data_IF_813886473369
#
_entry.id   IF_813886473369
#
_cell.length_a   1.000
_cell.length_b   1.000
_cell.length_c   1.000
_cell.angle_alpha   90.00
_cell.angle_beta   90.00
_cell.angle_gamma   90.00
#
_symmetry.space_group_name_H-M   'P 1'
#
loop_
_entity.id
_entity.type
_entity.pdbx_description
1 polymer ?
#
# COMPACT_ATOMS: atom_id res chain seq x y z
N UNK A 1 -12.30 -14.09 6.89
CA UNK A 1 -11.08 -12.85 7.19
C UNK A 1 -11.31 -11.86 7.15
N UNK A 2 -10.57 -10.84 8.14
CA UNK A 2 -10.96 -9.58 8.10
C UNK A 2 -9.81 -9.01 7.62
N UNK A 3 -9.64 -8.12 6.59
CA UNK A 3 -8.47 -7.51 6.07
C UNK A 3 -8.76 -5.77 6.40
N UNK A 4 -7.36 -4.97 6.77
CA UNK A 4 -7.10 -3.87 7.00
C UNK A 4 -6.19 -3.20 5.82
N UNK A 5 -6.17 -1.83 5.08
CA UNK A 5 -5.30 -1.39 4.39
C UNK A 5 -4.43 -0.12 5.16
N UNK A 6 -3.51 -0.07 6.01
CA UNK A 6 -2.91 0.86 6.97
C UNK A 6 -2.14 1.94 5.49
N UNK A 7 -2.85 3.15 5.20
CA UNK A 7 -2.05 3.99 4.08
C UNK A 7 -1.86 5.34 4.48
N UNK A 8 -0.73 5.98 3.91
CA UNK A 8 -0.92 7.47 3.57
C UNK A 8 -0.74 7.93 1.86
N UNK A 9 -1.36 8.82 1.87
CA UNK A 9 -1.59 9.23 0.48
C UNK A 9 -1.62 11.06 0.45
N UNK A 10 -0.50 11.26 -0.08
CA UNK A 10 0.14 13.28 -0.06
C UNK A 10 -0.05 13.90 -1.37
N UNK A 11 0.46 12.64 -2.50
CA UNK A 11 0.28 13.59 -3.86
C UNK A 11 -0.79 13.13 -4.67
N UNK A 12 -1.67 14.09 -5.13
CA UNK A 12 -2.54 13.97 -5.86
C UNK A 12 -3.58 12.86 -5.54
N UNK A 13 -3.65 12.28 -4.05
CA UNK A 13 -4.52 11.57 -3.54
C UNK A 13 -4.01 9.87 -4.35
N UNK A 14 -3.13 9.81 -5.07
CA UNK A 14 -2.91 8.22 -6.14
C UNK A 14 -3.01 6.81 -5.12
N UNK A 15 -2.40 6.60 -3.89
CA UNK A 15 -2.26 6.22 -3.40
C UNK A 15 -3.99 5.96 -2.49
N UNK A 16 -4.84 6.63 -2.23
CA UNK A 16 -6.04 6.14 -2.12
C UNK A 16 -6.98 6.34 -2.84
N UNK A 17 -7.03 6.79 -3.99
CA UNK A 17 -7.80 6.19 -5.40
C UNK A 17 -7.49 4.84 -5.33
N UNK A 18 -6.65 4.12 -5.25
CA UNK A 18 -6.04 2.21 -5.50
C UNK A 18 -6.93 1.96 -4.58
N UNK A 19 -6.52 2.27 -2.86
CA UNK A 19 -7.16 1.68 -1.59
C UNK A 19 -8.54 1.69 -1.67
N UNK A 20 -9.31 3.08 -2.17
CA UNK A 20 -10.77 3.26 -1.69
C UNK A 20 -11.17 1.96 -2.68
N UNK A 21 -10.72 2.20 -4.05
CA UNK A 21 -11.01 0.66 -5.21
C UNK A 21 -10.82 -1.02 -4.23
N UNK A 22 -10.19 -1.04 -3.71
CA UNK A 22 -9.29 -2.46 -3.32
C UNK A 22 -10.37 -2.51 -1.90
N UNK A 23 -10.71 -1.32 -1.10
CA UNK A 23 -11.46 -1.34 0.10
C UNK A 23 -12.92 -1.69 -0.25
N UNK A 24 -13.43 -0.80 -1.09
CA UNK A 24 -14.66 -1.07 -2.04
C UNK A 24 -15.11 -2.69 -2.22
N UNK A 25 -14.14 -3.03 -3.16
CA UNK A 25 -14.63 -4.46 -3.98
C UNK A 25 -14.02 -5.99 -3.10
N UNK A 26 -13.15 -5.99 -2.36
CA UNK A 26 -12.46 -6.78 -1.38
C UNK A 26 -12.96 -6.63 -0.10
N UNK A 27 -14.11 -5.69 0.31
CA UNK A 27 -14.60 -5.09 2.05
C UNK A 27 -13.36 -5.04 2.83
N UNK A 28 -11.93 -4.57 2.71
CA UNK A 28 -11.17 -4.26 3.10
C UNK A 28 -10.97 -2.90 4.20
N UNK A 29 -10.83 -2.65 5.89
CA UNK A 29 -11.00 -1.63 6.16
C UNK A 29 -9.78 -0.71 5.73
N UNK A 30 -9.81 0.70 5.65
CA UNK A 30 -8.71 1.34 5.50
C UNK A 30 -8.76 2.13 6.89
N UNK A 31 -7.35 2.54 7.39
CA UNK A 31 -6.82 3.28 8.35
C UNK A 31 -5.92 4.29 7.87
N UNK A 32 -5.87 5.44 7.99
CA UNK A 32 -4.70 6.20 7.63
C UNK A 32 -3.56 5.93 8.65
N UNK A 33 -2.17 5.58 8.27
CA UNK A 33 -0.98 5.69 8.81
C UNK A 33 -0.99 6.68 10.37
N UNK A 34 -1.65 7.65 10.22
CA UNK A 34 -1.18 8.86 11.67
C UNK A 34 -2.48 8.55 12.55
N UNK A 35 -3.51 7.22 12.25
CA UNK A 35 -4.47 7.20 13.05
C UNK A 35 -3.78 5.81 14.33
N UNK A 36 -2.98 5.26 13.84
CA UNK A 36 -2.48 4.27 14.09
C UNK A 36 -1.95 4.26 15.28
N UNK A 37 -2.04 3.93 16.35
CA UNK A 37 -1.41 4.51 17.64
C UNK A 37 -1.20 3.45 18.75
N UNK A 38 -0.96 3.61 19.98
CA UNK A 38 -0.45 2.54 21.09
C UNK A 38 -1.67 1.07 21.11
N UNK A 39 -3.00 2.21 21.20
CA UNK A 39 -4.36 1.09 21.33
C UNK A 39 -4.75 0.57 20.20
N UNK A 40 -4.23 0.63 18.69
CA UNK A 40 -4.89 -0.01 17.59
C UNK A 40 -4.51 -1.85 17.73
N UNK A 41 -5.33 -2.38 18.27
CA UNK A 41 -5.24 -3.56 18.39
C UNK A 41 -5.31 -4.68 16.58
N UNK A 42 -3.85 -4.88 16.67
CA UNK A 42 -3.72 -5.81 15.51
C UNK A 42 -4.63 -7.31 15.63
N UNK A 43 -5.44 -7.79 16.32
CA UNK A 43 -5.58 -9.06 16.38
C UNK A 43 -6.90 -8.94 16.22
N UNK A 44 -7.63 -7.51 15.55
CA UNK A 44 -8.81 -7.74 15.06
C UNK A 44 -8.46 -7.96 13.53
N UNK A 45 -7.59 -7.98 12.84
CA UNK A 45 -7.34 -8.29 11.57
C UNK A 45 -6.41 -9.29 11.50
N UNK A 46 -6.66 -10.14 10.68
CA UNK A 46 -6.21 -11.28 9.56
C UNK A 46 -4.59 -11.14 8.70
N UNK A 47 -5.37 -10.16 8.21
CA UNK A 47 -4.63 -9.51 6.66
C UNK A 47 -4.72 -8.12 7.01
N UNK A 48 -3.23 -7.95 6.63
CA UNK A 48 -2.84 -6.62 6.83
C UNK A 48 -1.84 -5.82 5.45
N UNK A 49 -2.83 -4.80 5.18
CA UNK A 49 -1.85 -3.96 3.81
C UNK A 49 -1.26 -2.91 4.07
N UNK A 50 -0.15 -2.92 3.42
CA UNK A 50 0.51 -1.36 3.77
C UNK A 50 0.85 -0.35 2.60
N UNK A 51 0.21 0.48 2.56
CA UNK A 51 0.10 1.05 1.19
C UNK A 51 0.30 3.05 1.11
N UNK A 52 1.22 2.98 0.47
CA UNK A 52 1.73 4.51 0.24
C UNK A 52 2.28 4.96 -1.34
N UNK A 53 2.38 6.41 -1.31
CA UNK A 53 3.22 6.52 -2.73
C UNK A 53 4.38 6.85 -1.97
N UNK A 54 5.36 7.05 -2.93
CA UNK A 54 6.65 6.93 -3.29
C UNK A 54 7.58 8.04 -3.02
N UNK A 55 8.46 8.32 -2.24
CA UNK A 55 9.05 9.40 -1.92
C UNK A 55 10.30 9.11 -1.54
N UNK A 56 11.77 9.31 -2.03
CA UNK A 56 12.94 8.85 -2.12
C UNK A 56 13.46 7.84 -2.29
N UNK A 57 12.30 6.76 -3.33
CA UNK A 57 12.24 5.12 -3.64
C UNK A 57 12.21 4.55 -2.42
N UNK A 58 11.27 4.93 -1.66
CA UNK A 58 11.02 4.16 -0.33
C UNK A 58 9.10 4.81 0.06
N UNK A 59 8.55 3.72 0.64
CA UNK A 59 6.97 4.30 1.28
C UNK A 59 7.36 5.50 2.37
N UNK A 60 6.15 6.44 2.53
CA UNK A 60 6.65 7.46 2.88
C UNK A 60 6.66 6.92 4.61
N UNK A 61 7.54 7.73 5.46
CA UNK A 61 7.79 7.17 7.38
C UNK A 61 7.01 6.99 7.97
N UNK A 62 5.58 7.40 7.99
CA UNK A 62 4.75 6.98 8.80
C UNK A 62 3.70 5.61 8.34
N UNK A 63 4.09 5.58 7.32
CA UNK A 63 3.73 3.46 6.72
C UNK A 63 4.86 2.59 7.50
N UNK A 64 6.24 3.35 7.08
CA UNK A 64 7.44 2.52 7.71
C UNK A 64 6.95 2.30 9.22
N UNK A 65 6.83 3.49 9.97
CA UNK A 65 6.69 2.95 11.36
C UNK A 65 5.72 2.37 11.95
N UNK A 66 4.57 2.45 11.36
CA UNK A 66 3.69 1.61 11.24
C UNK A 66 4.22 -0.07 11.14
N UNK A 67 4.78 -0.23 10.13
CA UNK A 67 4.66 -1.43 9.57
C UNK A 67 6.23 -2.42 10.63
N UNK A 68 6.91 -1.63 11.68
CA UNK A 68 8.09 -1.41 12.08
C UNK A 68 7.03 -2.38 13.65
N UNK A 69 5.98 -2.31 13.70
CA UNK A 69 5.38 -2.27 14.71
C UNK A 69 4.52 -3.69 14.81
N UNK A 70 4.38 -4.37 13.47
CA UNK A 70 3.45 -5.66 13.50
C UNK A 70 3.41 -6.89 13.98
N UNK A 71 3.19 -7.09 14.70
CA UNK A 71 2.88 -8.96 15.24
C UNK A 71 3.87 -9.77 14.61
N UNK A 72 4.28 -10.78 14.86
CA UNK A 72 4.49 -11.94 14.13
C UNK A 72 3.97 -12.78 13.59
N UNK A 73 3.80 -13.16 12.63
CA UNK A 73 2.76 -14.38 12.25
C UNK A 73 1.53 -13.49 11.36
N UNK A 74 1.81 -12.48 11.43
CA UNK A 74 0.14 -11.95 10.61
C UNK A 74 0.99 -12.04 8.88
N UNK A 75 -0.17 -12.23 8.20
CA UNK A 75 0.30 -11.76 6.76
C UNK A 75 0.01 -10.15 6.22
N UNK A 76 0.95 -10.32 5.16
CA UNK A 76 1.06 -8.99 4.97
C UNK A 76 0.62 -8.69 3.60
N UNK A 77 0.88 -7.70 2.90
CA UNK A 77 0.71 -7.32 1.51
C UNK A 77 0.91 -5.69 1.50
N UNK A 78 1.79 -5.59 -0.14
CA UNK A 78 2.01 -3.70 -0.06
C UNK A 78 1.13 -3.43 -1.40
N UNK A 79 0.96 -1.89 -1.60
CA UNK A 79 0.52 -1.65 -2.77
C UNK A 79 1.51 -0.17 -2.56
N UNK A 80 1.47 0.10 -3.98
CA UNK A 80 2.29 1.69 -3.85
C UNK A 80 1.89 2.11 -5.16
N UNK A 81 2.19 3.52 -5.02
CA UNK A 81 1.72 4.16 -6.50
C UNK A 81 3.34 5.28 -6.56
N UNK A 82 3.98 5.05 -7.63
CA UNK A 82 5.16 5.74 -8.37
C UNK A 82 4.91 6.46 -9.53
N UNK A 83 5.66 7.48 -9.86
CA UNK A 83 6.27 8.29 -10.80
C UNK A 83 6.88 7.10 -11.74
N UNK A 84 7.72 6.53 -11.36
CA UNK A 84 8.08 5.30 -12.88
C UNK A 84 8.23 3.79 -12.33
N UNK A 85 7.59 3.36 -12.31
CA UNK A 85 7.06 2.00 -11.60
C UNK A 85 8.03 0.58 -12.39
N UNK A 86 9.41 0.95 -12.08
CA UNK A 86 10.76 0.16 -12.86
C UNK A 86 11.51 -0.68 -11.94
N UNK A 87 10.72 -0.57 -10.31
CA UNK A 87 11.48 -1.56 -9.74
C UNK A 87 10.40 -2.06 -8.33
N UNK A 88 10.69 -2.67 -7.73
CA UNK A 88 10.41 -2.99 -6.36
C UNK A 88 10.66 -2.35 -5.41
N UNK A 89 9.64 -0.80 -5.05
CA UNK A 89 9.75 0.07 -3.87
C UNK A 89 9.41 -0.41 -2.71
N UNK A 90 8.23 -1.83 -2.68
CA UNK A 90 8.43 -2.46 -1.55
C UNK A 90 9.69 -2.99 -0.38
N UNK A 91 10.27 -3.48 -1.26
CA UNK A 91 11.76 -3.91 -1.35
C UNK A 91 12.00 -3.64 0.49
N UNK A 92 12.33 -2.61 0.74
CA UNK A 92 12.96 -1.72 2.27
C UNK A 92 11.55 -2.63 3.46
N UNK A 93 10.35 -2.04 3.58
CA UNK A 93 9.09 -2.57 4.38
C UNK A 93 8.89 -3.83 4.32
N UNK A 94 9.29 -4.46 3.49
CA UNK A 94 8.84 -6.09 3.03
C UNK A 94 10.25 -6.23 4.07
N UNK A 95 11.10 -6.23 3.88
CA UNK A 95 12.92 -6.84 5.03
C UNK A 95 11.79 -6.33 6.27
N UNK A 96 11.63 -4.96 6.55
CA UNK A 96 10.95 -4.80 7.98
C UNK A 96 9.79 -5.75 8.36
N UNK A 97 8.88 -6.20 7.81
CA UNK A 97 7.63 -6.65 8.33
C UNK A 97 8.30 -8.22 8.38
N UNK A 98 9.10 -8.75 7.61
CA UNK A 98 10.06 -10.38 7.47
C UNK A 98 10.80 -10.19 9.24
N UNK A 99 11.69 -9.19 9.26
CA UNK A 99 12.41 -9.01 10.14
C UNK A 99 11.48 -9.34 11.81
N UNK A 100 10.49 -8.82 11.89
CA UNK A 100 9.28 -8.65 12.72
C UNK A 100 8.24 -10.23 12.78
N UNK A 101 8.98 -10.87 12.22
CA UNK A 101 8.30 -12.57 11.92
C UNK A 101 6.78 -12.40 11.61
N UNK A 102 6.12 -11.83 10.55
CA UNK A 102 5.49 -11.84 9.34
C UNK A 102 5.71 -12.05 8.15
N UNK A 103 4.21 -12.22 7.60
CA UNK A 103 4.57 -13.46 6.73
C UNK A 103 4.46 -12.39 5.00
N UNK A 104 5.17 -12.15 4.32
CA UNK A 104 5.25 -11.47 3.06
C UNK A 104 4.34 -12.37 2.16
N UNK A 105 3.06 -11.59 1.46
CA UNK A 105 2.45 -12.02 0.53
C UNK A 105 2.82 -11.76 -0.75
N UNK A 106 3.39 -11.02 -0.54
CA UNK A 106 3.39 -9.72 -2.26
C UNK A 106 3.69 -8.69 -2.46
N UNK A 107 3.68 -7.71 -3.43
CA UNK A 107 3.50 -6.30 -3.57
C UNK A 107 3.12 -6.11 -5.01
N UNK A 108 1.67 -4.92 -5.08
CA UNK A 108 1.56 -4.65 -6.33
C UNK A 108 1.50 -2.91 -6.50
N UNK A 109 2.71 -2.45 -7.29
CA UNK A 109 2.53 -0.91 -7.44
C UNK A 109 1.89 -0.17 -8.94
N UNK A 110 1.28 0.48 -8.89
CA UNK A 110 1.27 1.13 -10.58
C UNK A 110 1.55 2.41 -9.82
N UNK A 111 1.58 3.01 -11.88
CA UNK A 111 2.17 4.70 -11.74
C UNK A 111 0.97 5.41 -11.03
N UNK A 112 1.16 6.91 -10.76
CA UNK A 112 0.18 8.00 -10.09
C UNK A 112 0.98 9.22 -10.70
N UNK A 113 -0.51 10.07 -11.03
CA UNK A 113 0.31 11.42 -11.27
C UNK A 113 0.91 12.30 -10.43
N UNK A 114 2.13 12.67 -11.63
CA UNK A 114 3.31 13.08 -10.86
C UNK A 114 3.46 14.77 -11.05
N UNK A 115 3.89 15.64 -9.91
CA UNK A 115 3.72 17.03 -11.05
C UNK A 115 4.81 17.78 -9.85
N UNK A 116 6.10 16.38 -9.55
CA UNK A 116 7.20 16.80 -8.81
C UNK A 116 8.45 17.40 -9.64
N UNK A 117 8.68 18.86 -9.13
CA UNK A 117 9.60 19.33 -9.47
C UNK A 117 9.44 19.87 -10.96
N UNK A 118 10.63 19.59 -12.37
CA UNK A 118 10.45 20.58 -13.61
C UNK A 118 8.82 19.67 -13.85
N UNK A 119 8.64 18.70 -13.46
CA UNK A 119 7.58 18.24 -14.41
C UNK A 119 5.90 19.03 -13.75
N UNK A 120 5.88 19.74 -13.22
CA UNK A 120 5.40 20.56 -12.54
C UNK A 120 4.55 21.69 -14.21
N UNK A 121 5.93 22.11 -14.46
CA UNK A 121 5.93 23.14 -15.53
C UNK A 121 5.27 22.70 -17.05
N UNK A 122 5.04 21.24 -17.17
CA UNK A 122 4.78 20.78 -18.32
C UNK A 122 3.07 19.95 -18.15
N UNK A 123 2.66 20.20 -17.24
CA UNK A 123 1.65 19.98 -16.31
C UNK A 123 1.41 18.43 -15.79
N UNK A 124 2.75 18.00 -15.38
CA UNK A 124 2.67 16.72 -13.98
C UNK A 124 2.94 15.49 -15.32
N UNK A 125 3.29 14.08 -14.68
CA UNK A 125 3.49 13.16 -15.56
C UNK A 125 2.45 11.68 -15.11
N UNK A 126 2.10 11.19 -16.14
CA UNK A 126 1.18 9.96 -15.50
C UNK A 126 -0.36 10.55 -15.22
N UNK A 127 -0.79 11.67 -15.84
CA UNK A 127 -2.06 12.32 -15.19
C UNK A 127 -3.57 11.73 -15.43
N UNK A 128 -2.80 10.43 -15.86
CA UNK A 128 -4.40 10.28 -16.07
C UNK A 128 -4.43 8.33 -15.03
N UNK A 129 -3.53 8.37 -14.74
CA UNK A 129 -2.74 7.64 -13.54
C UNK A 129 -3.14 7.84 -12.05
N UNK A 130 -3.54 6.87 -11.17
CA UNK A 130 -4.01 5.37 -11.91
C UNK A 130 -5.03 5.35 -12.45
N UNK A 131 -5.08 4.40 -13.98
CA UNK A 131 -6.19 4.11 -14.60
C UNK A 131 -6.81 3.14 -14.41
N UNK A 132 -8.22 2.72 -15.03
CA UNK A 132 -8.87 1.58 -14.65
C UNK A 132 -8.68 0.37 -14.64
N UNK A 133 -7.72 -0.23 -15.52
CA UNK A 133 -6.88 -1.12 -15.66
C UNK A 133 -6.14 -1.40 -14.32
N UNK A 134 -5.23 -0.35 -13.82
CA UNK A 134 -4.92 -0.26 -13.08
C UNK A 134 -5.24 -0.32 -11.65
N UNK A 135 -6.00 0.06 -11.25
CA UNK A 135 -7.41 -0.34 -10.46
C UNK A 135 -8.17 -1.28 -10.25
N UNK A 136 -8.05 -2.26 -11.55
CA UNK A 136 -8.62 -3.21 -11.23
C UNK A 136 -7.58 -4.29 -11.12
N UNK A 137 -6.28 -4.42 -11.79
CA UNK A 137 -4.96 -4.87 -11.05
C UNK A 137 -4.59 -5.00 -9.78
N UNK A 138 -4.39 -3.78 -9.47
CA UNK A 138 -5.12 -4.13 -7.53
C UNK A 138 -5.70 -4.59 -7.08
N UNK A 139 -7.05 -4.73 -7.63
CA UNK A 139 -7.82 -5.52 -6.69
C UNK A 139 -7.71 -7.22 -7.25
N UNK A 140 -7.42 -7.22 -7.86
CA UNK A 140 -7.06 -8.85 -8.38
C UNK A 140 -5.53 -9.37 -7.55
N UNK A 141 -4.78 -8.67 -7.31
CA UNK A 141 -3.42 -8.60 -6.85
C UNK A 141 -4.06 -9.15 -5.68
N UNK A 142 -4.88 -8.28 -4.57
CA UNK A 142 -5.58 -8.25 -3.62
C UNK A 142 -6.17 -9.85 -3.01
N UNK A 143 -7.60 -9.96 -4.26
CA UNK A 143 -7.93 -10.76 -3.80
C UNK A 143 -7.00 -12.22 -4.36
N UNK A 144 -6.30 -12.27 -5.15
CA UNK A 144 -4.79 -13.52 -5.24
C UNK A 144 -4.49 -13.78 -3.54
N UNK A 145 -4.23 -12.50 -3.57
CA UNK A 145 -3.25 -12.25 -1.71
C UNK A 145 -4.32 -13.20 -0.96
N UNK A 146 -5.65 -12.88 -0.50
CA UNK A 146 -6.46 -13.21 0.03
C UNK A 146 -6.84 -14.90 0.24
N UNK A 147 -6.68 -15.24 -1.00
CA UNK A 147 -6.71 -16.51 -1.64
C UNK A 147 -5.55 -17.39 -0.89
N UNK A 148 -4.33 -16.84 -1.13
CA UNK A 148 -3.70 -17.51 -0.82
C UNK A 148 -2.97 -17.47 0.76
N UNK A 149 -3.86 -16.77 1.06
CA UNK A 149 -3.57 -16.72 3.26
C UNK A 149 -4.21 -17.63 3.40
N UNK A 150 -5.44 -17.46 3.50
CA UNK A 150 -6.67 -18.73 3.39
C UNK A 150 -6.07 -20.21 3.25
N UNK A 151 -5.18 -20.80 2.54
CA UNK A 151 -4.55 -21.82 2.21
C UNK A 151 -4.05 -22.73 3.32
#
# INVERSE_FOLDING_TARGET
MKTVIIYESKHHGNTKKVCDRVAAECRAELIEAGRVDSNFNWEDYDLIGFASGIAYSKFYDSVSRVAEQIPAGKGTFFIYTCAKNDKDFAAKIKKVVEERGAKCLGSYGCRGFNTYGPLKLIGGMNKSNPNEDELKAAVEFVKKVEETYEK
#
